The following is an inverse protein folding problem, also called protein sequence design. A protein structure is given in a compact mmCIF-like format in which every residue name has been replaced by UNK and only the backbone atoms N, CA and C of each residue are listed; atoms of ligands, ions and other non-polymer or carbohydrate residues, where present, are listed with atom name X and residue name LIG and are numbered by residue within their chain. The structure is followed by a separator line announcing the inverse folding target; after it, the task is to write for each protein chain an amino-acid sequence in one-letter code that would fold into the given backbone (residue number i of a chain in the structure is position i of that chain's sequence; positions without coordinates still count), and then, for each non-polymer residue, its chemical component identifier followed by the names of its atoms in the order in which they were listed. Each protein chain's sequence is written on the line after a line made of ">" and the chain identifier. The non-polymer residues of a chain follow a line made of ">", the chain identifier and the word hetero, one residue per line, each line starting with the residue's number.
data_IF_687866458271
#
_entry.id   IF_687866458271
#
_cell.length_a   1.000
_cell.length_b   1.000
_cell.length_c   1.000
_cell.angle_alpha   90.00
_cell.angle_beta   90.00
_cell.angle_gamma   90.00
#
_symmetry.space_group_name_H-M   'P 1'
#
loop_
_entity.id
_entity.type
_entity.pdbx_description
1 polymer ?
#
# COMPACT_ATOMS: atom_id res chain seq x y z
N UNK A 1 21.47 3.88 -1.21
CA UNK A 1 20.06 4.47 -0.40
C UNK A 1 21.16 4.45 1.13
N UNK A 2 20.83 5.23 1.71
CA UNK A 2 20.94 5.27 3.29
C UNK A 2 19.98 5.22 3.84
N UNK A 3 20.26 4.42 5.03
CA UNK A 3 19.21 3.84 5.85
C UNK A 3 18.44 4.52 6.33
N UNK A 4 19.10 5.69 7.15
CA UNK A 4 18.21 7.29 7.44
C UNK A 4 16.78 7.54 6.52
N UNK A 5 16.87 7.47 5.53
CA UNK A 5 16.33 7.54 4.38
C UNK A 5 15.15 7.01 4.30
N UNK A 6 15.54 5.48 4.66
CA UNK A 6 14.33 3.83 4.76
C UNK A 6 13.75 4.57 5.90
N UNK A 7 13.75 4.92 6.90
CA UNK A 7 13.62 5.47 8.09
C UNK A 7 12.42 6.45 8.25
N UNK A 8 13.02 7.43 7.43
CA UNK A 8 11.81 8.72 7.10
C UNK A 8 11.01 8.71 6.23
N UNK A 9 11.15 7.46 5.39
CA UNK A 9 10.12 6.85 4.44
C UNK A 9 9.25 6.49 4.95
N UNK A 10 9.36 5.48 6.09
CA UNK A 10 9.00 4.75 6.49
C UNK A 10 7.78 5.44 7.67
N UNK A 11 7.98 5.95 8.37
CA UNK A 11 7.34 7.23 9.24
C UNK A 11 6.45 7.82 8.67
N UNK A 12 7.03 8.66 7.28
CA UNK A 12 5.95 8.85 6.45
C UNK A 12 5.02 8.02 6.16
N UNK A 13 5.06 6.99 5.74
CA UNK A 13 4.21 5.77 5.54
C UNK A 13 3.02 5.85 6.29
N UNK A 14 3.98 5.55 7.77
CA UNK A 14 3.10 5.18 9.02
C UNK A 14 2.51 6.80 8.72
N UNK A 15 2.25 7.77 9.05
CA UNK A 15 1.20 9.08 8.84
C UNK A 15 0.13 8.85 8.40
N UNK A 16 -0.02 8.09 7.38
CA UNK A 16 -1.21 7.99 6.25
C UNK A 16 -1.39 6.50 5.93
N UNK A 17 -1.21 5.23 7.64
CA UNK A 17 -1.58 4.46 7.87
C UNK A 17 -1.64 3.76 9.07
N UNK A 18 -2.48 2.57 9.14
CA UNK A 18 -2.72 2.10 10.71
C UNK A 18 -1.54 1.49 11.36
N UNK A 19 -0.61 1.28 10.57
CA UNK A 19 1.19 0.84 11.12
C UNK A 19 1.94 2.05 11.81
N UNK A 20 2.40 1.66 12.71
CA UNK A 20 3.40 2.52 13.22
C UNK A 20 4.55 1.97 13.27
N UNK A 21 5.73 2.18 13.13
CA UNK A 21 7.44 2.02 13.07
C UNK A 21 7.62 2.23 14.62
N UNK A 22 8.03 0.66 14.85
CA UNK A 22 7.93 0.51 16.52
C UNK A 22 9.63 0.57 16.75
N UNK A 23 10.59 0.29 15.77
CA UNK A 23 11.90 -0.15 15.93
C UNK A 23 12.42 -0.24 14.37
N UNK A 24 13.92 0.47 14.68
CA UNK A 24 14.68 0.84 13.46
C UNK A 24 15.97 0.35 13.38
N UNK A 25 17.02 -0.06 13.09
CA UNK A 25 17.91 -0.48 12.93
C UNK A 25 19.40 -0.59 11.93
N UNK A 26 20.01 0.04 12.30
CA UNK A 26 21.03 -0.21 10.69
C UNK A 26 22.07 -1.13 11.11
N UNK A 27 22.96 -1.51 12.11
CA UNK A 27 24.14 -1.74 12.37
C UNK A 27 24.05 -3.33 12.04
N UNK A 28 22.95 -3.81 12.73
CA UNK A 28 23.46 -5.42 12.14
C UNK A 28 22.58 -6.06 10.94
N UNK A 29 21.54 -5.63 11.10
CA UNK A 29 20.17 -6.23 9.73
C UNK A 29 19.67 -5.15 8.44
N UNK A 30 20.11 -4.10 9.33
CA UNK A 30 19.14 -2.53 8.67
C UNK A 30 17.28 -3.34 8.96
N UNK A 31 17.28 -3.50 9.88
CA UNK A 31 15.72 -3.99 10.15
C UNK A 31 14.79 -2.45 10.35
N UNK A 32 13.56 -2.70 10.01
CA UNK A 32 12.33 -2.00 10.23
C UNK A 32 11.45 -3.06 10.62
N UNK A 33 10.40 -2.79 12.07
CA UNK A 33 9.62 -3.00 12.64
C UNK A 33 8.17 -2.28 12.72
N UNK A 34 7.14 -2.59 12.32
CA UNK A 34 6.16 -2.20 12.50
C UNK A 34 4.86 -2.56 12.88
N UNK A 35 3.92 -2.42 13.64
CA UNK A 35 2.95 -2.74 14.41
C UNK A 35 1.53 -2.19 14.37
N UNK A 36 0.54 -2.49 14.65
CA UNK A 36 -0.79 -2.73 13.96
C UNK A 36 -1.72 -3.29 15.27
N UNK A 37 -2.50 -2.21 15.65
CA UNK A 37 -3.56 -2.92 16.16
C UNK A 37 -4.46 -3.95 15.36
N UNK A 38 -5.44 -4.57 15.92
CA UNK A 38 -4.88 -5.22 17.00
C UNK A 38 -4.11 -6.39 17.67
N UNK A 39 -3.31 -6.45 16.81
CA UNK A 39 -1.46 -7.26 16.67
C UNK A 39 -1.22 -7.42 15.31
N UNK A 40 -0.98 -7.20 14.88
CA UNK A 40 -0.34 -7.04 13.27
C UNK A 40 0.84 -6.71 13.29
N UNK A 41 2.00 -7.32 13.04
CA UNK A 41 3.43 -6.81 13.43
C UNK A 41 3.75 -7.38 12.58
N UNK A 42 5.12 -6.80 11.94
CA UNK A 42 5.41 -7.29 10.69
C UNK A 42 7.29 -6.66 10.49
N UNK A 43 8.10 -7.22 10.27
CA UNK A 43 9.32 -6.04 9.86
C UNK A 43 9.76 -6.51 8.65
N UNK A 44 10.70 -5.46 8.25
CA UNK A 44 11.12 -5.39 6.85
C UNK A 44 13.06 -5.39 7.02
N UNK A 45 13.75 -6.25 6.53
CA UNK A 45 15.18 -6.13 6.27
C UNK A 45 15.11 -5.73 4.72
N UNK A 46 15.93 -3.80 5.22
CA UNK A 46 16.30 -3.56 4.10
C UNK A 46 18.09 -3.60 3.02
N UNK A 47 17.92 -3.91 2.13
CA UNK A 47 19.01 -4.39 1.49
C UNK A 47 20.17 -3.35 1.55
N UNK A 48 21.30 -4.25 1.83
CA UNK A 48 22.51 -3.47 2.41
C UNK A 48 23.46 -3.93 0.63
N UNK A 49 22.87 -2.95 -0.21
CA UNK A 49 24.29 -3.01 -1.25
C UNK A 49 23.57 -4.01 -2.56
N UNK A 50 23.81 -4.90 -2.77
CA UNK A 50 23.57 -6.01 -3.79
C UNK A 50 22.39 -7.13 -3.15
N UNK A 51 21.65 -6.35 -2.28
CA UNK A 51 20.70 -7.89 -1.34
C UNK A 51 19.21 -7.40 -2.28
N UNK A 52 18.15 -7.52 -1.89
CA UNK A 52 16.77 -7.19 -2.07
C UNK A 52 16.20 -7.20 -0.62
N UNK A 53 15.27 -6.66 -0.58
CA UNK A 53 14.19 -6.21 0.72
C UNK A 53 13.78 -7.73 0.90
N UNK A 54 13.67 -7.41 2.50
CA UNK A 54 12.37 -9.18 2.65
C UNK A 54 11.80 -8.88 3.61
N UNK A 55 10.60 -9.52 4.01
CA UNK A 55 9.61 -9.06 4.13
C UNK A 55 9.03 -9.61 5.61
N UNK A 56 9.38 -10.55 7.06
CA UNK A 56 8.59 -11.31 7.73
C UNK A 56 7.86 -10.89 9.02
N UNK A 57 7.35 -11.61 9.61
CA UNK A 57 5.95 -11.48 10.37
C UNK A 57 6.51 -12.35 11.89
N UNK A 58 6.65 -12.39 13.20
CA UNK A 58 6.74 -13.53 13.78
C UNK A 58 5.24 -14.14 14.48
N UNK A 59 3.85 -13.69 13.65
CA UNK A 59 2.79 -14.28 13.83
C UNK A 59 2.49 -15.06 12.38
N UNK A 60 2.51 -16.38 12.64
CA UNK A 60 1.61 -17.58 11.79
C UNK A 60 1.15 -16.94 10.85
N UNK A 61 -0.20 -16.29 11.12
CA UNK A 61 -0.97 -15.50 10.65
C UNK A 61 -0.92 -14.28 9.45
N UNK A 62 -0.01 -13.82 9.64
CA UNK A 62 0.70 -12.81 8.67
C UNK A 62 1.53 -13.38 8.13
N UNK A 63 1.93 -14.45 8.03
CA UNK A 63 2.97 -15.17 7.25
C UNK A 63 2.44 -15.10 5.48
N UNK A 64 1.44 -16.06 5.62
CA UNK A 64 0.38 -16.07 4.13
C UNK A 64 0.04 -14.69 3.35
N UNK A 65 -0.31 -13.76 3.85
CA UNK A 65 -0.41 -12.53 3.47
C UNK A 65 1.22 -11.66 3.04
N UNK A 66 1.74 -11.65 3.88
CA UNK A 66 3.36 -11.52 3.05
C UNK A 66 4.32 -12.31 2.14
N UNK A 67 3.40 -13.38 1.94
CA UNK A 67 3.80 -14.26 0.53
C UNK A 67 4.06 -13.21 -0.44
N UNK A 68 2.81 -12.31 -0.68
CA UNK A 68 2.22 -11.67 -1.85
C UNK A 68 3.67 -10.43 -2.15
N UNK A 69 3.82 -10.12 -0.79
CA UNK A 69 5.35 -8.94 -1.12
C UNK A 69 6.56 -9.69 -1.48
N UNK A 70 6.86 -10.83 -0.76
CA UNK A 70 7.83 -11.29 -1.03
C UNK A 70 8.07 -12.08 -2.46
N UNK A 71 7.23 -12.23 -3.00
CA UNK A 71 6.97 -12.70 -4.47
C UNK A 71 7.23 -11.52 -5.28
N UNK A 72 6.46 -10.31 -4.99
CA UNK A 72 6.72 -8.99 -5.46
C UNK A 72 8.05 -8.77 -5.47
N UNK A 73 8.75 -8.73 -4.44
CA UNK A 73 10.58 -8.51 -4.09
C UNK A 73 11.34 -9.42 -5.08
N UNK A 74 10.73 -10.12 -5.05
CA UNK A 74 11.80 -11.72 -5.64
C UNK A 74 11.28 -11.58 -6.99
N UNK A 75 10.75 -10.33 -7.42
CA UNK A 75 10.55 -9.99 -9.27
C UNK A 75 11.20 -9.50 -9.39
N UNK A 76 11.34 -9.25 -10.49
CA UNK A 76 12.81 -8.69 -11.90
C UNK A 76 12.46 -6.95 -11.74
N UNK A 77 13.37 -6.50 -11.19
CA UNK A 77 13.45 -4.97 -11.46
C UNK A 77 13.97 -4.59 -9.75
N UNK A 78 14.55 -3.35 -9.40
CA UNK A 78 14.98 -2.88 -8.05
C UNK A 78 13.12 -2.28 -7.56
N UNK A 79 13.51 -2.48 -5.95
CA UNK A 79 11.60 -2.29 -5.52
C UNK A 79 12.56 -1.16 -4.81
N UNK A 80 11.53 -0.74 -4.63
CA UNK A 80 11.20 0.77 -3.31
C UNK A 80 10.72 0.11 -2.03
N UNK A 81 11.26 0.41 -0.86
CA UNK A 81 10.24 0.31 0.08
C UNK A 81 8.98 0.93 0.37
N UNK A 82 8.49 1.49 -0.40
CA UNK A 82 7.25 2.17 -0.61
C UNK A 82 6.78 1.07 -1.34
N UNK A 83 6.99 0.72 -2.22
CA UNK A 83 6.18 -0.35 -3.12
C UNK A 83 5.99 -1.75 -2.05
N UNK A 84 7.12 -2.07 -1.78
CA UNK A 84 6.87 -3.40 -0.73
C UNK A 84 5.80 -3.42 0.76
N UNK A 85 6.49 -1.98 0.93
CA UNK A 85 4.96 -1.56 2.30
C UNK A 85 3.29 -1.54 1.95
N UNK A 86 3.50 -0.94 0.51
CA UNK A 86 1.93 -0.98 0.08
C UNK A 86 1.60 -2.23 -0.08
N UNK A 87 2.28 -3.49 -0.95
CA UNK A 87 2.29 -4.60 -1.10
C UNK A 87 1.69 -5.63 0.54
N UNK A 88 2.19 -5.06 1.48
CA UNK A 88 2.41 -5.71 2.95
C UNK A 88 0.71 -5.08 3.00
N UNK A 89 1.11 -3.79 3.13
CA UNK A 89 -0.49 -2.79 4.00
C UNK A 89 -1.69 -4.13 2.82
N UNK A 90 -1.71 -3.88 1.67
CA UNK A 90 -2.52 -4.20 1.07
C UNK A 90 -3.16 -5.83 1.00
N UNK A 91 -2.34 -6.32 1.14
CA UNK A 91 -2.33 -8.14 2.13
C UNK A 91 -3.11 -7.98 3.04
N UNK A 92 -2.20 -7.13 4.39
CA UNK A 92 -3.15 -6.74 5.64
C UNK A 92 -4.62 -6.35 5.56
N UNK A 93 -5.10 -5.36 4.33
CA UNK A 93 -6.51 -5.04 4.25
C UNK A 93 -7.56 -5.74 4.92
N UNK A 94 -7.56 -7.52 4.55
CA UNK A 94 -8.21 -8.10 5.04
C UNK A 94 -7.98 -8.83 6.74
N UNK A 95 -7.38 -8.64 6.53
CA UNK A 95 -7.05 -8.27 8.23
C UNK A 95 -7.01 -7.60 9.16
N UNK A 96 -7.15 -6.12 8.80
CA UNK A 96 -7.81 -5.06 9.17
C UNK A 96 -9.08 -4.83 8.89
N UNK A 97 -10.02 -5.54 7.98
CA UNK A 97 -11.27 -5.65 8.03
C UNK A 97 -11.74 -4.21 7.11
N UNK A 98 -10.93 -3.60 6.55
CA UNK A 98 -10.84 -2.73 5.39
C UNK A 98 -11.44 -3.27 3.63
N UNK A 99 -11.95 -2.76 3.29
CA UNK A 99 -12.79 -2.75 2.18
C UNK A 99 -11.66 -2.78 1.01
N UNK A 100 -11.71 -4.36 0.11
CA UNK A 100 -10.67 -4.40 -0.84
C UNK A 100 -10.73 -3.22 -1.81
N UNK A 101 -9.76 -2.33 -1.70
CA UNK A 101 -9.77 -0.87 -2.73
C UNK A 101 -8.69 -1.59 -4.17
N UNK A 102 -9.89 -2.40 -4.52
CA UNK A 102 -8.94 -2.69 -6.21
C UNK A 102 -9.02 -0.90 -6.73
N UNK A 103 -7.78 -0.82 -6.55
CA UNK A 103 -7.44 0.87 -7.70
C UNK A 103 -8.18 0.54 -9.01
N UNK A 104 -9.16 0.94 -9.09
CA UNK A 104 -9.49 1.70 -10.40
C UNK A 104 -10.89 2.54 -10.11
N UNK A 105 -10.45 3.59 -9.11
CA UNK A 105 -11.20 5.05 -9.59
C UNK A 105 -10.63 6.18 -9.06
N UNK A 106 -9.84 6.52 -9.55
CA UNK A 106 -9.39 7.85 -9.46
C UNK A 106 -10.29 8.93 -9.30
N UNK A 107 -10.88 9.48 -8.13
CA UNK A 107 -11.52 10.37 -7.90
C UNK A 107 -11.08 11.72 -8.73
N UNK A 108 -11.45 12.11 -9.78
CA UNK A 108 -11.67 13.11 -10.57
C UNK A 108 -12.23 14.17 -9.98
N UNK A 109 -11.55 14.78 -8.84
CA UNK A 109 -12.12 15.67 -7.79
C UNK A 109 -11.19 16.72 -9.01
N UNK A 110 -11.55 17.14 -9.39
CA UNK A 110 -11.29 18.68 -10.08
C UNK A 110 -12.89 18.86 -10.63
N UNK A 111 -13.70 19.40 -9.98
CA UNK A 111 -14.15 21.05 -9.62
C UNK A 111 -14.13 21.74 -10.48
N UNK A 112 -15.37 22.29 -10.89
CA UNK A 112 -16.25 22.94 -11.53
C UNK A 112 -17.85 22.68 -11.67
N UNK A 113 -18.64 23.16 -10.62
CA UNK A 113 -18.78 24.36 -10.57
C UNK A 113 -20.30 24.74 -11.00
N UNK A 114 -21.54 25.05 -10.27
CA UNK A 114 -22.79 25.06 -10.52
C UNK A 114 -23.63 25.66 -11.58
N UNK A 115 -24.73 24.95 -12.24
CA UNK A 115 -25.11 25.33 -13.34
C UNK A 115 -26.81 24.65 -13.92
N UNK A 116 -27.76 24.43 -12.96
CA UNK A 116 -28.74 23.90 -13.70
C UNK A 116 -29.53 25.29 -14.09
N UNK A 117 -30.26 25.09 -14.80
CA UNK A 117 -31.23 23.76 -15.56
C UNK A 117 -31.90 23.84 -16.80
N UNK A 118 -32.30 23.22 -17.63
CA UNK A 118 -33.11 22.83 -18.71
C UNK A 118 -34.31 23.96 -19.76
N UNK A 119 -34.52 23.44 -20.78
CA UNK A 119 -35.19 22.40 -21.15
C UNK A 119 -34.83 21.77 -22.83
N UNK A 120 -35.25 21.06 -23.36
CA UNK A 120 -36.48 20.87 -24.17
C UNK A 120 -36.95 19.38 -24.53
N UNK A 121 -37.85 19.14 -25.10
CA UNK A 121 -38.66 18.37 -25.03
C UNK A 121 -38.35 17.85 -26.79
N UNK A 122 -37.79 16.53 -27.16
CA UNK A 122 -38.39 15.90 -28.25
C UNK A 122 -38.48 14.50 -28.79
N UNK A 123 -39.42 13.75 -28.28
CA UNK A 123 -40.30 12.98 -28.38
C UNK A 123 -39.15 11.93 -29.57
N UNK A 124 -40.01 10.70 -29.30
CA UNK A 124 -39.35 9.15 -30.02
C UNK A 124 -40.33 9.12 -31.64
N UNK A 125 -39.64 8.36 -31.95
CA UNK A 125 -40.50 7.99 -33.41
C UNK A 125 -39.75 7.06 -34.68
N UNK A 126 -39.76 5.95 -33.85
CA UNK A 126 -39.25 4.42 -35.13
C UNK A 126 -40.45 4.35 -36.38
N UNK A 127 -39.76 4.59 -37.79
CA UNK A 127 -40.52 3.74 -38.55
C UNK A 127 -39.50 3.45 -39.66
N UNK A 128 -39.48 2.39 -39.98
CA UNK A 128 -38.53 1.30 -41.14
C UNK A 128 -39.32 1.38 -42.39
N UNK A 129 -38.76 1.81 -42.76
CA UNK A 129 -39.75 1.52 -44.25
C UNK A 129 -38.95 0.55 -45.71
#
# INVERSE_FOLDING_TARGET
>A
MEFKHLVEAAEKWCSGNPFDLIFAEEDDERRLDFYAEPGVSFYVLCPGGNDSFHVWSESEDCLPFLQLAQDYISSCGKKTLLEVLEKVFTSFRPLLGLPDIEDDSFEHYHADMEGEPGPDHQQMGVSQQ
#
